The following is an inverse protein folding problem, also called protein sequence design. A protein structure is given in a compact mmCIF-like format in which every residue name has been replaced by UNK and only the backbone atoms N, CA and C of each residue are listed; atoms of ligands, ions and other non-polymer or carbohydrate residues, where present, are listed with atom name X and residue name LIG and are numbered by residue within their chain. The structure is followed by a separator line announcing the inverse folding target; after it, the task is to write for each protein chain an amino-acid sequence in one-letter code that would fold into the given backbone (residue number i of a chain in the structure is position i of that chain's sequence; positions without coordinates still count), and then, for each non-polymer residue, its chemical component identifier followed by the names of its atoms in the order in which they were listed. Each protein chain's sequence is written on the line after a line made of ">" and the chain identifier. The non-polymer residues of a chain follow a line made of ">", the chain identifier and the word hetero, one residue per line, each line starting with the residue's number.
data_IF_770738216322
#
_entry.id   IF_770738216322
#
_cell.length_a   1.000
_cell.length_b   1.000
_cell.length_c   1.000
_cell.angle_alpha   90.00
_cell.angle_beta   90.00
_cell.angle_gamma   90.00
#
_symmetry.space_group_name_H-M   'P 1'
#
loop_
_entity.id
_entity.type
_entity.pdbx_description
1 polymer ?
#
# COMPACT_ATOMS: atom_id res chain seq x y z
N UNK A 1 6.23 11.02 -23.03
CA UNK A 1 5.28 10.66 -22.06
C UNK A 1 6.22 9.63 -21.41
N UNK A 2 6.18 10.23 -19.78
CA UNK A 2 6.44 8.77 -18.93
C UNK A 2 5.92 8.35 -17.97
N UNK A 3 5.74 7.01 -18.12
CA UNK A 3 4.82 6.10 -17.43
C UNK A 3 5.27 5.75 -15.81
N UNK A 4 4.66 5.62 -15.08
CA UNK A 4 4.26 5.39 -13.76
C UNK A 4 3.50 4.19 -13.57
N UNK A 5 3.80 3.48 -12.21
CA UNK A 5 2.93 2.35 -11.98
C UNK A 5 2.51 2.67 -10.59
N UNK A 6 0.84 2.37 -11.08
CA UNK A 6 0.14 2.75 -9.66
C UNK A 6 -0.44 1.50 -9.07
N UNK A 7 -0.27 1.17 -6.99
CA UNK A 7 -0.38 0.14 -6.35
C UNK A 7 -1.34 0.69 -5.80
N UNK A 8 -2.74 -0.07 -5.89
CA UNK A 8 -4.36 0.15 -5.21
C UNK A 8 -4.07 -1.15 -4.59
N UNK A 9 -4.55 -0.91 -3.04
CA UNK A 9 -4.74 -2.48 -2.35
C UNK A 9 -6.01 -1.94 -1.51
N UNK A 10 -6.26 -3.09 -1.73
CA UNK A 10 -8.13 -3.15 -0.86
C UNK A 10 -8.19 -4.15 0.41
N UNK A 11 -8.16 -3.31 2.26
CA UNK A 11 -7.39 -4.15 2.97
C UNK A 11 -9.07 -5.38 3.28
N UNK A 12 -9.01 -5.98 3.31
CA UNK A 12 -10.49 -7.25 4.04
C UNK A 12 -10.65 -6.92 5.06
N UNK A 13 -11.33 -6.12 5.43
CA UNK A 13 -12.29 -5.92 6.71
C UNK A 13 -12.90 -7.16 6.97
N UNK A 14 -12.42 -7.54 8.23
CA UNK A 14 -12.85 -8.93 8.98
C UNK A 14 -13.92 -8.62 9.59
N UNK A 15 -15.22 -8.96 9.26
CA UNK A 15 -16.58 -8.64 9.88
C UNK A 15 -17.01 -9.04 11.34
N UNK A 16 -15.89 -9.80 11.90
CA UNK A 16 -15.47 -10.96 13.17
C UNK A 16 -14.34 -9.70 13.97
N UNK A 17 -13.85 -8.76 13.86
CA UNK A 17 -13.02 -7.68 14.35
C UNK A 17 -13.83 -6.87 15.27
N UNK A 18 -13.47 -6.77 16.77
CA UNK A 18 -13.80 -5.54 17.77
C UNK A 18 -13.56 -4.16 16.92
N UNK A 19 -13.57 -2.85 17.18
CA UNK A 19 -13.64 -1.58 16.85
C UNK A 19 -12.57 -1.80 17.16
N UNK A 20 -12.16 -1.72 17.99
CA UNK A 20 -10.51 -1.42 19.05
C UNK A 20 -9.39 -2.31 17.92
N UNK A 21 -9.65 -3.39 17.46
CA UNK A 21 -9.07 -4.43 17.03
C UNK A 21 -8.69 -3.95 15.11
N UNK A 22 -9.67 -3.15 14.47
CA UNK A 22 -9.54 -2.44 13.67
C UNK A 22 -8.33 -1.23 13.78
N UNK A 23 -8.51 -0.41 14.72
CA UNK A 23 -8.03 0.27 14.56
C UNK A 23 -6.94 0.40 15.46
N UNK A 24 -5.93 -0.48 15.71
CA UNK A 24 -4.85 -0.78 16.15
C UNK A 24 -4.66 -1.82 15.20
N UNK A 25 -5.10 -2.62 13.99
CA UNK A 25 -4.52 -3.22 12.29
C UNK A 25 -3.95 -1.77 12.16
N UNK A 26 -5.11 -1.09 11.96
CA UNK A 26 -4.87 0.48 10.80
C UNK A 26 -3.91 1.15 11.57
N UNK A 27 -3.67 1.37 12.62
CA UNK A 27 -2.20 2.51 12.98
C UNK A 27 -1.44 1.84 12.87
N UNK A 28 -1.12 -0.19 12.69
CA UNK A 28 -0.21 -0.72 12.89
C UNK A 28 0.20 -0.69 11.12
N UNK A 29 -0.72 -0.58 10.18
CA UNK A 29 -0.57 -1.00 9.29
C UNK A 29 -0.02 0.55 8.35
N UNK A 30 -0.45 2.08 8.78
CA UNK A 30 0.01 3.25 8.92
C UNK A 30 1.73 3.29 8.92
N UNK A 31 2.05 3.15 9.99
CA UNK A 31 3.67 2.79 10.70
C UNK A 31 4.37 2.25 9.38
N UNK A 32 3.82 0.44 8.96
CA UNK A 32 3.98 -0.21 8.04
C UNK A 32 4.45 0.95 6.79
N UNK A 33 3.48 1.62 6.43
CA UNK A 33 3.68 1.95 5.23
C UNK A 33 4.41 3.34 5.21
N UNK A 34 4.69 4.32 6.38
CA UNK A 34 5.72 5.30 7.12
C UNK A 34 6.84 4.64 6.87
N UNK A 35 7.25 3.21 7.00
CA UNK A 35 8.55 2.38 7.16
C UNK A 35 8.91 2.60 5.55
N UNK A 36 7.77 1.77 4.77
CA UNK A 36 8.66 1.42 3.38
C UNK A 36 8.44 2.63 2.67
N UNK A 37 7.09 3.64 2.83
CA UNK A 37 8.09 4.96 2.24
C UNK A 37 9.33 5.60 2.32
N UNK A 38 9.90 5.47 3.37
CA UNK A 38 11.40 5.86 3.53
C UNK A 38 12.61 4.88 2.97
N UNK A 39 12.22 3.95 2.92
CA UNK A 39 13.21 2.84 2.53
C UNK A 39 12.94 3.09 0.75
N UNK A 40 12.12 3.50 0.10
CA UNK A 40 11.37 3.43 -1.04
C UNK A 40 11.67 4.91 -1.81
N UNK A 41 11.58 6.00 -0.88
CA UNK A 41 11.69 7.44 -0.82
C UNK A 41 12.28 7.78 -2.47
N UNK A 42 13.34 7.04 -3.06
CA UNK A 42 13.89 7.04 -4.14
C UNK A 42 12.97 6.72 -5.68
N UNK A 43 11.94 5.81 -5.51
CA UNK A 43 11.34 5.01 -6.16
C UNK A 43 10.27 5.66 -6.11
N UNK A 44 9.70 5.98 -5.53
CA UNK A 44 7.76 6.83 -5.08
C UNK A 44 8.32 7.86 -6.49
N UNK A 45 7.20 8.09 -7.01
CA UNK A 45 6.32 8.99 -7.34
C UNK A 45 5.48 10.01 -6.92
N UNK A 46 4.49 9.29 -5.91
CA UNK A 46 4.09 9.73 -4.85
C UNK A 46 3.71 8.68 -3.68
N UNK A 47 4.21 9.29 -2.34
CA UNK A 47 3.97 8.73 -1.04
C UNK A 47 2.91 7.38 -1.47
N UNK A 48 2.89 5.89 -0.65
CA UNK A 48 2.08 5.47 -0.44
C UNK A 48 1.15 5.45 0.71
N UNK A 49 -0.14 5.34 0.57
CA UNK A 49 -1.29 6.20 1.83
C UNK A 49 -2.26 5.37 1.64
N UNK A 50 -3.59 5.83 2.71
CA UNK A 50 -4.61 5.60 2.80
C UNK A 50 -5.03 6.37 2.04
N UNK A 51 -6.30 5.96 1.28
CA UNK A 51 -7.73 6.49 0.49
C UNK A 51 -8.70 5.68 0.82
N UNK A 52 -9.70 6.64 0.59
CA UNK A 52 -11.44 6.08 1.06
C UNK A 52 -11.22 5.34 2.34
N UNK A 53 -10.17 5.28 3.44
CA UNK A 53 -10.95 4.60 4.63
C UNK A 53 -9.97 3.49 4.33
N UNK A 54 -10.21 2.31 3.89
CA UNK A 54 -9.69 1.16 3.56
C UNK A 54 -8.55 0.62 2.74
N UNK A 55 -8.81 1.46 1.42
CA UNK A 55 -8.04 1.26 0.29
C UNK A 55 -6.53 1.98 0.87
N UNK A 56 -5.59 1.63 0.36
CA UNK A 56 -4.28 2.15 0.12
C UNK A 56 -3.89 2.22 -1.01
N UNK A 57 -3.32 3.55 -1.45
CA UNK A 57 -2.63 3.73 -2.76
C UNK A 57 -1.70 4.26 -3.03
N UNK A 58 -0.64 4.03 -3.74
CA UNK A 58 0.65 4.58 -4.20
C UNK A 58 0.93 4.93 -5.93
N UNK A 59 1.72 5.72 -5.76
CA UNK A 59 2.59 5.79 -7.06
C UNK A 59 4.05 5.44 -7.46
N UNK A 60 4.83 4.68 -8.39
CA UNK A 60 6.46 4.69 -8.26
C UNK A 60 6.58 4.86 -9.96
N UNK A 61 7.59 4.88 -9.49
CA UNK A 61 8.57 4.99 -10.78
C UNK A 61 9.15 4.42 -11.77
N UNK A 62 8.70 2.96 -11.39
CA UNK A 62 9.00 1.26 -12.05
C UNK A 62 8.11 0.40 -11.41
N UNK A 63 7.62 -0.50 -11.89
CA UNK A 63 6.78 -1.93 -12.20
C UNK A 63 7.32 -2.56 -11.29
N UNK A 64 8.65 -2.51 -11.14
CA UNK A 64 9.56 -3.64 -10.34
C UNK A 64 9.53 -3.13 -8.82
N UNK A 65 9.61 -1.93 -8.41
CA UNK A 65 9.62 -1.31 -7.36
C UNK A 65 7.89 -1.09 -6.42
N UNK A 66 6.90 -1.05 -7.35
CA UNK A 66 5.93 -1.33 -7.09
C UNK A 66 5.42 -2.73 -6.29
N UNK A 67 6.28 -3.89 -7.22
CA UNK A 67 5.65 -5.17 -6.85
C UNK A 67 6.35 -5.24 -5.75
N UNK A 68 8.05 -4.77 -5.59
CA UNK A 68 8.41 -5.13 -4.49
C UNK A 68 8.31 -4.24 -3.09
N UNK A 69 7.82 -3.24 -3.37
CA UNK A 69 6.98 -2.44 -2.52
C UNK A 69 5.89 -3.06 -1.32
N UNK A 70 5.05 -3.88 -2.70
CA UNK A 70 3.78 -4.72 -2.43
C UNK A 70 4.62 -5.94 -1.70
N UNK A 71 5.36 -6.69 -1.93
CA UNK A 71 5.56 -8.16 -1.39
C UNK A 71 6.28 -7.86 -0.18
N UNK A 72 7.29 -6.84 0.10
CA UNK A 72 7.43 -6.54 1.53
C UNK A 72 6.19 -5.70 2.25
N UNK A 73 5.38 -5.23 1.85
CA UNK A 73 3.83 -4.75 2.80
C UNK A 73 3.16 -6.31 2.86
N UNK A 74 2.73 -6.94 2.03
CA UNK A 74 2.22 -8.59 2.51
C UNK A 74 3.05 -9.39 3.94
N UNK A 75 3.95 -9.28 3.68
CA UNK A 75 4.82 -10.17 4.46
C UNK A 75 4.65 -9.42 6.37
N UNK A 76 4.68 -8.00 5.91
CA UNK A 76 5.14 -7.17 6.96
C UNK A 76 3.37 -7.26 7.45
N UNK A 77 2.30 -7.19 6.77
CA UNK A 77 1.37 -7.08 7.60
C UNK A 77 0.39 -8.34 7.56
N UNK A 78 1.28 -9.42 7.05
CA UNK A 78 0.64 -11.11 7.54
C UNK A 78 -0.11 -11.45 9.43
N UNK A 79 -1.08 -11.85 9.41
CA UNK A 79 -2.00 -12.39 8.51
C UNK A 79 -3.57 -11.37 7.83
N UNK A 80 -2.75 -10.28 7.82
CA UNK A 80 -4.09 -9.72 7.44
C UNK A 80 -4.12 -9.76 5.76
N UNK A 81 -5.38 -10.16 5.46
CA UNK A 81 -5.92 -10.73 3.89
C UNK A 81 -6.06 -9.05 3.30
N UNK A 82 -5.44 -8.90 2.21
CA UNK A 82 -5.36 -7.86 1.15
C UNK A 82 -5.81 -8.38 -0.48
N UNK A 83 -6.60 -7.85 -1.01
CA UNK A 83 -6.49 -7.52 -2.66
C UNK A 83 -5.57 -6.70 -3.08
N UNK A 84 -4.76 -6.23 -4.34
CA UNK A 84 -3.85 -5.55 -4.84
C UNK A 84 -4.16 -5.74 -6.30
N UNK A 85 -3.54 -4.47 -6.78
CA UNK A 85 -3.63 -4.45 -8.42
C UNK A 85 -2.35 -3.79 -8.98
N UNK A 86 -1.68 -4.15 -9.72
CA UNK A 86 -0.75 -3.07 -10.09
C UNK A 86 -0.65 -3.03 -11.49
N UNK A 87 -0.76 -1.45 -11.56
CA UNK A 87 -1.51 -0.38 -13.50
C UNK A 87 -0.09 0.30 -13.53
N UNK A 88 0.57 -0.03 -14.56
CA UNK A 88 1.40 0.87 -15.73
C UNK A 88 0.86 2.03 -16.20
N UNK A 89 0.89 3.22 -16.47
CA UNK A 89 0.36 3.89 -17.39
C UNK A 89 0.97 5.60 -17.20
N UNK A 90 0.27 6.29 -18.11
CA UNK A 90 0.79 7.48 -18.06
C UNK A 90 0.25 8.36 -16.71
N UNK A 91 1.14 9.36 -16.23
CA UNK A 91 0.31 10.00 -15.57
C UNK A 91 0.55 11.73 -16.06
N UNK A 92 -0.65 12.73 -15.69
CA UNK A 92 -0.72 14.16 -16.35
C UNK A 92 -0.36 14.80 -15.26
#
# INVERSE_FOLDING_TARGET
>A
MKNYTALIIDLKRSRSYSVEDRNSIQNFIITVIEELNEVFSGSLAKNVEFSGGDEVQGLFLTPEAAYLYFRMFCMLIFPVEIRAGIGVGEWL
#
